data_IF_725892115084
#
_entry.id   IF_725892115084
#
_cell.length_a   1.000
_cell.length_b   1.000
_cell.length_c   1.000
_cell.angle_alpha   90.00
_cell.angle_beta   90.00
_cell.angle_gamma   90.00
#
_symmetry.space_group_name_H-M   'P 1'
#
loop_
_entity.id
_entity.type
_entity.pdbx_description
1 polymer ?
#
# COMPACT_ATOMS: atom_id res chain seq x y z
N UNK A 1 7.94 21.30 -50.29
CA UNK A 1 8.97 21.89 -49.80
C UNK A 1 10.46 20.44 -50.57
N UNK A 2 11.00 20.96 -51.68
CA UNK A 2 11.26 19.77 -52.40
C UNK A 2 12.82 19.59 -51.96
N UNK A 3 13.33 18.32 -51.96
CA UNK A 3 14.68 17.80 -51.37
C UNK A 3 15.73 18.40 -52.08
N UNK A 4 16.59 18.75 -51.53
CA UNK A 4 17.85 18.83 -52.04
C UNK A 4 19.02 17.80 -52.01
N UNK A 5 19.09 17.78 -53.18
CA UNK A 5 20.08 16.11 -53.54
C UNK A 5 21.13 16.55 -54.16
N UNK A 6 22.38 16.24 -53.59
CA UNK A 6 23.74 16.15 -54.81
C UNK A 6 24.05 14.88 -55.80
N UNK A 7 23.80 15.22 -56.63
CA UNK A 7 24.04 13.83 -58.24
C UNK A 7 25.12 14.12 -58.66
N UNK A 8 26.01 13.12 -58.81
CA UNK A 8 27.19 12.92 -59.08
C UNK A 8 26.83 12.13 -60.29
N UNK A 9 27.45 12.08 -61.56
CA UNK A 9 27.53 11.38 -62.91
C UNK A 9 28.66 10.67 -63.12
N UNK A 10 28.30 9.30 -62.95
CA UNK A 10 29.88 8.62 -63.73
C UNK A 10 29.00 7.65 -64.91
N UNK A 11 30.58 7.47 -65.37
CA UNK A 11 30.23 6.27 -66.74
C UNK A 11 31.18 5.20 -66.28
N UNK A 12 30.76 4.08 -65.83
CA UNK A 12 31.11 2.80 -65.72
C UNK A 12 31.33 1.79 -67.00
N UNK A 13 32.48 1.02 -67.11
CA UNK A 13 32.43 0.24 -67.59
C UNK A 13 32.51 -1.40 -67.49
N UNK A 14 32.22 -2.56 -67.80
CA UNK A 14 32.08 -3.93 -67.35
C UNK A 14 33.95 -4.91 -67.34
N UNK A 15 34.53 -4.17 -68.09
CA UNK A 15 35.91 -4.61 -68.45
C UNK A 15 36.76 -3.56 -68.23
N UNK A 16 36.47 -2.70 -68.72
CA UNK A 16 37.90 -1.51 -68.15
C UNK A 16 37.49 -0.24 -66.90
N UNK A 17 38.37 -0.08 -66.12
CA UNK A 17 38.14 0.80 -65.43
C UNK A 17 37.90 2.49 -65.84
N UNK A 18 37.12 3.10 -65.80
CA UNK A 18 36.81 4.28 -65.99
C UNK A 18 37.44 5.36 -65.48
N UNK A 19 37.97 6.13 -65.90
CA UNK A 19 38.68 7.49 -65.27
C UNK A 19 37.72 8.63 -65.20
N UNK A 20 36.19 7.98 -63.82
CA UNK A 20 35.80 9.20 -63.59
C UNK A 20 36.34 10.20 -62.90
N UNK A 21 35.25 11.33 -62.79
CA UNK A 21 36.13 12.89 -62.07
C UNK A 21 36.30 12.49 -60.42
N UNK A 22 36.60 12.16 -59.85
CA UNK A 22 37.47 12.46 -58.38
C UNK A 22 35.87 12.81 -57.65
N UNK A 23 35.38 12.47 -56.86
CA UNK A 23 34.15 13.31 -56.23
C UNK A 23 34.49 12.71 -54.80
N UNK A 24 33.47 13.85 -53.83
CA UNK A 24 33.62 13.27 -52.39
C UNK A 24 31.83 13.89 -51.65
N UNK A 25 32.14 12.92 -51.05
CA UNK A 25 30.51 12.80 -49.85
C UNK A 25 31.14 13.43 -48.33
N UNK A 26 29.88 13.71 -47.77
CA UNK A 26 30.46 14.16 -46.37
C UNK A 26 29.60 12.76 -45.06
N UNK A 27 30.10 12.39 -44.04
CA UNK A 27 29.55 11.44 -43.23
C UNK A 27 28.13 12.41 -43.07
N UNK A 28 27.52 11.26 -42.75
CA UNK A 28 25.97 12.01 -41.90
C UNK A 28 25.03 12.67 -43.43
N UNK A 29 25.32 12.93 -44.63
CA UNK A 29 24.80 13.20 -46.12
C UNK A 29 23.98 12.54 -46.26
N UNK A 30 22.20 12.48 -46.13
CA UNK A 30 21.34 11.65 -46.48
C UNK A 30 21.34 12.08 -47.93
N UNK A 31 21.53 12.91 -48.93
CA UNK A 31 21.05 13.61 -49.55
C UNK A 31 22.05 13.53 -51.33
N UNK A 32 22.63 11.99 -51.13
CA UNK A 32 23.78 12.03 -51.99
C UNK A 32 23.35 11.32 -53.21
N UNK A 33 23.43 11.75 -54.34
CA UNK A 33 22.99 10.42 -55.77
C UNK A 33 23.86 9.88 -56.30
N UNK A 34 24.43 8.84 -56.79
CA UNK A 34 24.86 8.29 -58.33
C UNK A 34 23.93 8.37 -59.12
N UNK A 35 24.35 8.51 -60.29
CA UNK A 35 23.52 8.54 -61.62
C UNK A 35 25.12 7.57 -62.39
N UNK A 36 24.60 6.05 -62.60
CA UNK A 36 25.64 5.70 -63.41
C UNK A 36 25.03 5.34 -64.64
N UNK A 37 26.38 5.52 -65.77
CA UNK A 37 25.66 4.74 -67.15
C UNK A 37 26.72 3.99 -67.20
N UNK A 38 25.85 2.47 -67.59
CA UNK A 38 26.83 1.47 -67.73
C UNK A 38 27.16 0.85 -69.12
N UNK A 39 28.48 0.55 -69.39
CA UNK A 39 28.62 0.01 -70.78
C UNK A 39 29.65 -0.68 -70.80
N UNK A 40 29.63 -1.71 -71.95
CA UNK A 40 30.64 -3.00 -72.18
C UNK A 40 31.43 -2.81 -73.40
N UNK A 41 32.78 -2.55 -73.06
CA UNK A 41 33.59 -1.88 -74.06
C UNK A 41 33.11 -0.35 -75.02
N UNK A 42 32.40 0.30 -74.08
CA UNK A 42 31.69 1.38 -74.95
C UNK A 42 30.45 1.12 -75.44
N UNK A 43 29.88 0.02 -75.28
CA UNK A 43 28.65 -0.46 -75.89
C UNK A 43 27.64 -0.45 -74.65
N UNK A 44 26.04 0.35 -74.76
CA UNK A 44 25.52 0.60 -73.74
C UNK A 44 24.67 -0.50 -73.37
N UNK A 45 24.84 -1.29 -71.99
CA UNK A 45 24.30 -2.73 -71.42
C UNK A 45 22.95 -2.12 -71.41
N UNK A 46 21.84 -3.39 -71.62
CA UNK A 46 20.85 -3.27 -71.43
C UNK A 46 20.39 -3.75 -70.01
N UNK A 47 19.95 -2.64 -68.94
CA UNK A 47 19.69 -2.93 -67.75
C UNK A 47 18.29 -3.66 -67.37
N UNK A 48 17.18 -3.58 -68.09
CA UNK A 48 15.84 -3.67 -67.80
C UNK A 48 15.58 -5.25 -67.42
N UNK A 49 15.06 -5.12 -66.59
CA UNK A 49 14.54 -6.56 -65.89
C UNK A 49 15.72 -7.31 -65.25
N UNK A 50 17.17 -6.30 -64.92
CA UNK A 50 17.95 -7.23 -64.44
C UNK A 50 18.04 -6.81 -62.81
N UNK A 51 18.95 -7.69 -61.99
CA UNK A 51 18.27 -7.15 -60.29
C UNK A 51 20.26 -6.26 -60.34
N UNK A 52 20.40 -5.14 -59.42
CA UNK A 52 21.68 -4.88 -59.99
C UNK A 52 21.84 -4.64 -58.62
N UNK A 53 22.99 -5.37 -57.91
CA UNK A 53 23.42 -4.77 -56.26
C UNK A 53 25.02 -4.02 -56.48
N UNK A 54 24.92 -2.79 -55.97
CA UNK A 54 26.14 -2.04 -55.46
C UNK A 54 26.62 -2.46 -54.20
N UNK A 55 27.89 -3.10 -53.97
CA UNK A 55 28.76 -3.31 -53.22
C UNK A 55 29.68 -2.09 -52.59
N UNK A 56 29.76 -1.73 -51.62
CA UNK A 56 30.49 -0.36 -51.00
C UNK A 56 31.74 -1.36 -49.95
N UNK A 57 32.78 -1.49 -50.16
CA UNK A 57 33.82 -1.52 -49.21
C UNK A 57 34.71 -0.37 -48.76
N UNK A 58 34.33 0.17 -47.39
CA UNK A 58 34.64 1.12 -46.20
C UNK A 58 35.46 0.79 -45.28
N UNK A 59 36.02 1.79 -44.44
CA UNK A 59 37.09 1.24 -43.59
C UNK A 59 36.24 0.90 -42.44
N UNK A 60 35.17 0.56 -42.26
CA UNK A 60 34.53 -0.24 -41.08
C UNK A 60 33.81 -1.43 -41.38
N UNK A 61 33.87 -1.61 -42.86
CA UNK A 61 33.37 -2.63 -43.75
C UNK A 61 32.81 -2.70 -44.59
N UNK A 62 32.04 -4.13 -45.14
CA UNK A 62 31.07 -3.58 -46.36
C UNK A 62 29.87 -3.06 -45.98
N UNK A 63 29.02 -2.30 -47.10
CA UNK A 63 27.86 -2.70 -47.22
C UNK A 63 27.01 -2.80 -48.49
N UNK A 64 25.84 -3.07 -48.71
CA UNK A 64 25.52 -3.53 -50.09
C UNK A 64 23.85 -2.60 -50.62
N UNK A 65 23.68 -2.34 -51.39
CA UNK A 65 22.30 -1.50 -52.21
C UNK A 65 21.70 -2.49 -53.17
N UNK A 66 20.54 -2.75 -53.62
CA UNK A 66 20.24 -2.99 -54.89
C UNK A 66 18.68 -2.72 -54.99
N UNK A 67 18.61 -3.12 -56.49
CA UNK A 67 16.90 -3.19 -57.07
C UNK A 67 15.60 -3.26 -56.69
N UNK A 68 15.95 -4.15 -55.50
CA UNK A 68 14.35 -4.65 -54.44
C UNK A 68 14.26 -3.86 -53.67
N UNK A 69 14.48 -2.38 -53.85
CA UNK A 69 13.84 -1.63 -52.71
C UNK A 69 14.75 -0.92 -52.22
N UNK A 70 15.90 -1.29 -52.13
CA UNK A 70 17.00 -0.90 -51.49
C UNK A 70 18.20 0.42 -51.63
N UNK A 71 17.68 1.72 -52.62
CA UNK A 71 17.87 2.36 -52.95
C UNK A 71 18.58 2.38 -54.39
N UNK A 72 18.33 1.65 -55.59
CA UNK A 72 18.87 1.84 -56.88
C UNK A 72 17.59 1.68 -57.12
N UNK A 73 17.36 2.41 -58.32
CA UNK A 73 16.28 2.42 -59.19
C UNK A 73 17.02 2.31 -60.95
N UNK A 74 16.49 1.79 -61.70
CA UNK A 74 17.21 1.42 -63.01
C UNK A 74 16.09 2.58 -63.79
N UNK A 75 16.62 3.65 -64.89
CA UNK A 75 15.97 4.79 -65.76
C UNK A 75 14.98 3.81 -66.39
N UNK A 76 13.62 4.87 -66.45
CA UNK A 76 13.43 3.78 -67.80
C UNK A 76 12.95 4.50 -68.75
N UNK A 77 13.81 5.82 -68.99
CA UNK A 77 14.29 6.12 -70.41
C UNK A 77 15.52 6.37 -70.56
N UNK A 78 16.15 5.29 -70.00
CA UNK A 78 17.74 5.18 -70.21
C UNK A 78 18.13 3.81 -69.79
N UNK A 79 18.17 2.78 -71.17
CA UNK A 79 18.32 1.73 -70.33
C UNK A 79 19.22 0.98 -69.99
N UNK A 80 20.62 1.71 -70.36
CA UNK A 80 21.77 1.83 -69.14
C UNK A 80 21.96 2.35 -68.32
N UNK A 81 21.34 3.49 -68.01
CA UNK A 81 21.23 4.03 -66.55
C UNK A 81 20.89 3.76 -65.35
N UNK A 82 21.30 4.13 -63.96
CA UNK A 82 20.88 3.55 -62.59
C UNK A 82 20.89 4.37 -62.15
N UNK A 83 20.33 4.54 -61.15
CA UNK A 83 20.36 5.37 -59.77
C UNK A 83 20.49 4.87 -58.80
N UNK A 84 21.33 5.38 -57.85
CA UNK A 84 21.47 4.82 -56.74
C UNK A 84 21.84 6.18 -55.35
N UNK A 85 20.55 6.08 -54.91
CA UNK A 85 20.47 7.36 -53.50
C UNK A 85 21.01 6.44 -52.64
N UNK A 86 22.01 7.15 -52.10
CA UNK A 86 23.57 6.85 -51.03
C UNK A 86 22.97 6.76 -50.14
N UNK A 87 22.65 5.58 -49.24
CA UNK A 87 22.51 5.34 -47.99
C UNK A 87 23.74 5.75 -46.68
N UNK A 88 23.58 6.10 -45.71
CA UNK A 88 24.63 6.48 -44.49
C UNK A 88 25.32 5.35 -44.12
N UNK A 89 24.67 4.24 -44.26
CA UNK A 89 25.84 2.48 -44.35
C UNK A 89 26.41 2.53 -45.22
N UNK A 90 26.05 3.33 -46.25
CA UNK A 90 26.85 2.67 -47.61
C UNK A 90 28.38 3.39 -47.07
N UNK A 91 28.61 4.62 -46.53
CA UNK A 91 30.21 5.14 -46.61
C UNK A 91 31.07 5.55 -45.04
N UNK A 92 31.80 5.29 -44.54
CA UNK A 92 32.75 6.36 -43.75
C UNK A 92 33.58 7.14 -44.32
N UNK A 93 34.02 7.62 -43.19
CA UNK A 93 35.01 8.89 -43.47
C UNK A 93 36.62 7.61 -44.40
N UNK A 94 37.02 8.52 -45.13
CA UNK A 94 37.95 7.95 -45.90
C UNK A 94 37.53 7.66 -47.48
N UNK A 95 38.39 6.77 -47.61
CA UNK A 95 38.29 6.01 -49.69
C UNK A 95 37.07 4.57 -48.99
N UNK A 96 35.84 4.99 -50.21
CA UNK A 96 35.49 4.12 -50.48
C UNK A 96 35.19 3.40 -52.05
N UNK A 97 35.64 1.91 -52.16
CA UNK A 97 35.61 1.29 -53.28
C UNK A 97 34.31 0.70 -53.04
N UNK A 98 34.19 0.80 -54.46
CA UNK A 98 32.59 0.22 -55.33
C UNK A 98 32.52 -0.56 -56.18
N UNK A 99 31.65 -1.64 -56.28
CA UNK A 99 31.62 -2.40 -57.64
C UNK A 99 30.02 -2.62 -57.92
N UNK A 100 29.43 -3.20 -59.02
CA UNK A 100 28.25 -3.34 -59.62
C UNK A 100 28.41 -5.15 -59.57
N UNK A 101 27.14 -5.50 -59.19
CA UNK A 101 26.93 -6.21 -59.78
C UNK A 101 25.64 -6.55 -60.37
N UNK A 102 25.73 -7.31 -61.64
CA UNK A 102 24.80 -7.51 -62.29
C UNK A 102 23.83 -9.07 -62.79
N UNK A 103 22.94 -8.95 -61.91
CA UNK A 103 22.37 -10.14 -61.97
C UNK A 103 21.28 -10.22 -63.59
N UNK A 104 21.34 -11.43 -64.30
CA UNK A 104 20.30 -11.50 -65.16
C UNK A 104 20.02 -13.11 -65.91
N UNK A 105 18.86 -12.99 -66.91
CA UNK A 105 18.39 -14.26 -67.11
C UNK A 105 17.06 -14.52 -66.15
N UNK A 106 15.76 -14.86 -66.92
CA UNK A 106 14.25 -15.21 -66.30
C UNK A 106 14.38 -15.62 -64.36
N UNK A 107 15.79 -16.23 -64.24
CA UNK A 107 15.99 -16.91 -63.25
C UNK A 107 17.22 -15.95 -62.21
N UNK A 108 17.33 -14.76 -62.64
CA UNK A 108 18.44 -14.05 -62.26
C UNK A 108 20.03 -14.89 -62.33
N UNK A 109 20.00 -16.16 -62.74
CA UNK A 109 21.20 -16.60 -62.77
C UNK A 109 22.85 -16.36 -63.38
N UNK A 110 22.97 -15.21 -63.99
CA UNK A 110 23.92 -14.71 -64.62
C UNK A 110 24.19 -14.09 -64.23
N UNK A 111 25.41 -13.89 -63.39
CA UNK A 111 26.26 -12.37 -62.85
C UNK A 111 27.78 -11.91 -63.49
N UNK A 112 27.35 -10.71 -63.76
CA UNK A 112 28.64 -9.79 -64.12
C UNK A 112 28.96 -8.58 -63.17
N UNK A 113 29.99 -8.69 -62.99
CA UNK A 113 30.66 -7.56 -62.13
C UNK A 113 31.40 -6.38 -63.27
N UNK A 114 30.91 -5.07 -62.39
CA UNK A 114 31.56 -3.69 -63.32
C UNK A 114 33.15 -3.66 -62.88
N UNK A 115 33.62 -2.76 -63.27
CA UNK A 115 35.18 -2.74 -62.90
C UNK A 115 34.72 -1.66 -62.11
N UNK A 116 35.71 -1.55 -61.02
CA UNK A 116 35.98 -0.56 -59.54
C UNK A 116 36.11 0.56 -59.99
N UNK A 117 35.32 1.08 -59.35
CA UNK A 117 35.03 2.88 -59.10
C UNK A 117 35.37 2.91 -57.53
N UNK A 118 35.62 4.21 -57.36
CA UNK A 118 35.65 5.20 -55.93
C UNK A 118 35.92 6.23 -55.76
N UNK A 119 35.46 6.62 -54.44
CA UNK A 119 35.04 8.50 -53.94
C UNK A 119 35.66 8.18 -52.50
N UNK A 120 35.56 9.54 -52.15
CA UNK A 120 36.02 9.78 -50.77
C UNK A 120 34.75 10.22 -50.01
N UNK A 121 35.11 9.84 -48.66
CA UNK A 121 34.05 10.37 -47.37
C UNK A 121 34.54 11.39 -46.64
N UNK A 122 34.54 12.61 -46.36
CA UNK A 122 35.18 13.51 -45.27
C UNK A 122 34.04 13.41 -43.87
N UNK A 123 35.16 13.11 -42.68
CA UNK A 123 34.52 13.60 -41.44
C UNK A 123 33.40 14.97 -41.56
N UNK A 124 31.79 14.94 -41.15
CA UNK A 124 31.49 15.77 -40.99
C UNK A 124 32.01 17.25 -39.80
N UNK A 125 31.94 18.48 -40.50
CA UNK A 125 32.05 19.30 -39.10
C UNK A 125 31.21 19.32 -38.47
N UNK A 126 29.46 18.85 -38.62
CA UNK A 126 29.04 18.82 -37.44
C UNK A 126 28.92 17.55 -37.32
N UNK A 127 28.90 16.80 -36.36
CA UNK A 127 28.24 15.13 -35.62
C UNK A 127 27.89 15.43 -34.49
N UNK A 128 27.58 14.43 -33.54
CA UNK A 128 26.76 13.72 -32.57
C UNK A 128 27.31 14.66 -31.13
N UNK A 129 28.24 15.35 -31.12
CA UNK A 129 28.89 16.32 -30.10
C UNK A 129 29.34 17.43 -30.37
N UNK A 130 28.55 17.83 -31.61
CA UNK A 130 28.65 19.28 -31.91
C UNK A 130 27.50 20.05 -31.10
N UNK A 131 27.84 20.55 -30.00
CA UNK A 131 27.41 21.50 -29.27
C UNK A 131 27.00 22.64 -30.17
N UNK A 132 25.10 22.95 -29.67
CA UNK A 132 24.95 24.57 -30.16
C UNK A 132 25.36 25.45 -29.10
N UNK A 133 26.00 26.33 -29.49
CA UNK A 133 26.26 28.02 -28.84
C UNK A 133 24.74 28.25 -28.45
N UNK A 134 24.37 27.98 -27.61
CA UNK A 134 23.31 28.91 -26.66
C UNK A 134 24.23 30.06 -25.76
N UNK A 135 22.99 31.22 -25.40
CA UNK A 135 23.59 32.24 -24.75
C UNK A 135 23.03 31.94 -23.17
N UNK A 136 23.05 31.12 -22.58
CA UNK A 136 22.74 30.16 -21.54
C UNK A 136 23.30 31.31 -20.33
N UNK A 137 23.92 31.61 -20.23
CA UNK A 137 25.13 32.34 -19.11
C UNK A 137 24.31 33.67 -18.58
N UNK A 138 23.83 34.33 -19.46
CA UNK A 138 22.81 35.53 -18.42
C UNK A 138 21.82 35.58 -17.78
N UNK A 139 21.52 33.77 -18.35
CA UNK A 139 19.71 33.60 -17.35
C UNK A 139 20.45 33.16 -16.30
N UNK A 140 21.51 32.33 -16.56
CA UNK A 140 21.87 31.67 -14.87
C UNK A 140 22.20 32.93 -14.27
N UNK A 141 22.93 33.69 -14.68
CA UNK A 141 23.14 35.33 -13.75
C UNK A 141 22.20 35.63 -13.33
N UNK A 142 20.94 35.59 -14.30
CA UNK A 142 19.80 36.30 -13.57
C UNK A 142 18.85 35.68 -12.64
N UNK A 143 19.24 34.17 -12.55
CA UNK A 143 18.53 32.88 -12.27
C UNK A 143 18.99 32.98 -10.16
N UNK A 144 20.42 33.28 -10.40
CA UNK A 144 21.21 33.19 -8.89
C UNK A 144 20.63 34.70 -8.36
N UNK A 145 20.62 35.85 -9.01
CA UNK A 145 20.19 37.22 -8.46
C UNK A 145 18.91 37.14 -7.68
N UNK A 146 17.81 36.43 -8.81
CA UNK A 146 16.34 36.03 -8.07
C UNK A 146 17.00 35.01 -6.95
N UNK A 147 16.98 33.88 -7.10
CA UNK A 147 17.59 32.83 -5.57
C UNK A 147 18.25 33.94 -4.69
N UNK A 148 19.05 34.23 -4.24
CA UNK A 148 19.90 35.35 -3.79
C UNK A 148 18.56 35.98 -2.83
N UNK A 149 17.94 37.21 -3.77
CA UNK A 149 16.82 37.73 -3.51
C UNK A 149 15.58 37.05 -2.51
N UNK A 150 15.67 36.00 -2.80
CA UNK A 150 14.28 35.01 -2.38
C UNK A 150 15.21 34.44 -1.06
N UNK A 151 15.72 34.06 -0.97
CA UNK A 151 16.73 33.86 0.58
C UNK A 151 16.46 34.87 1.30
N UNK A 152 16.82 36.10 0.95
CA UNK A 152 16.82 37.08 1.82
C UNK A 152 15.57 37.50 2.52
N UNK A 153 14.62 37.54 1.64
CA UNK A 153 12.94 37.80 2.35
C UNK A 153 12.60 36.59 3.11
N UNK A 154 13.03 35.06 2.60
CA UNK A 154 12.51 34.06 3.56
C UNK A 154 12.96 34.41 4.90
N UNK A 155 14.50 34.73 4.97
CA UNK A 155 15.03 34.83 6.20
C UNK A 155 14.42 35.94 7.04
N UNK A 156 14.25 36.90 6.68
CA UNK A 156 13.47 38.22 7.07
C UNK A 156 12.02 37.83 7.95
N UNK A 157 11.06 36.64 7.03
CA UNK A 157 9.81 36.31 7.37
C UNK A 157 10.09 35.29 8.43
N UNK A 158 11.19 34.54 8.57
CA UNK A 158 11.71 33.88 9.56
C UNK A 158 12.18 34.44 11.10
N UNK A 159 12.43 35.30 10.77
CA UNK A 159 12.38 36.12 11.89
C UNK A 159 11.42 37.18 12.93
N UNK A 160 10.84 37.47 11.63
CA UNK A 160 9.33 37.85 12.42
C UNK A 160 8.42 37.08 12.48
N UNK A 161 8.34 35.72 12.42
CA UNK A 161 7.59 34.57 12.13
C UNK A 161 8.27 34.33 13.85
N UNK A 162 9.34 34.17 14.58
CA UNK A 162 9.74 33.73 15.29
C UNK A 162 9.71 35.51 16.49
N UNK A 163 9.68 36.35 16.20
CA UNK A 163 10.00 37.40 16.85
C UNK A 163 8.04 37.20 17.30
N UNK A 164 7.15 36.81 16.23
CA UNK A 164 5.98 36.98 16.77
C UNK A 164 5.15 36.04 17.37
N UNK A 165 6.06 34.37 17.50
CA UNK A 165 5.95 33.30 18.52
C UNK A 165 6.21 33.45 20.04
N UNK A 166 6.92 34.26 20.20
CA UNK A 166 7.74 35.17 21.79
C UNK A 166 6.56 35.99 22.60
N UNK A 167 6.32 35.70 23.80
CA UNK A 167 5.26 36.54 24.68
C UNK A 167 6.04 36.23 25.99
N UNK A 168 6.66 37.26 26.73
CA UNK A 168 7.12 37.99 27.89
C UNK A 168 7.02 38.80 28.36
N UNK A 169 7.63 38.85 29.76
CA UNK A 169 7.43 40.00 30.44
C UNK A 169 8.44 40.94 29.86
N UNK A 170 8.39 42.91 29.44
CA UNK A 170 9.45 43.43 29.61
C UNK A 170 10.61 43.63 30.36
N UNK A 171 11.40 43.75 29.53
CA UNK A 171 12.65 44.06 30.20
C UNK A 171 13.45 45.17 29.79
N UNK A 172 14.43 45.83 30.15
CA UNK A 172 14.64 46.97 30.24
C UNK A 172 16.21 46.99 28.95
N UNK A 173 16.90 45.47 29.37
CA UNK A 173 18.26 45.07 28.42
C UNK A 173 17.97 44.40 27.75
N UNK A 174 16.74 44.33 27.51
CA UNK A 174 16.70 43.44 26.15
C UNK A 174 16.50 44.03 25.10
N UNK A 175 16.95 43.53 24.27
CA UNK A 175 17.00 44.06 22.08
C UNK A 175 15.50 43.10 21.93
N UNK A 176 14.48 44.45 21.22
CA UNK A 176 13.01 43.61 21.04
C UNK A 176 13.12 44.00 19.38
N UNK A 177 12.77 42.92 18.47
CA UNK A 177 12.64 43.25 17.06
C UNK A 177 11.42 43.30 16.77
N UNK A 178 11.21 43.70 15.33
CA UNK A 178 9.42 44.45 14.95
C UNK A 178 8.74 42.95 15.34
N UNK A 179 7.59 43.19 15.74
CA UNK A 179 6.61 41.48 16.13
C UNK A 179 7.07 41.17 17.29
N UNK A 180 7.45 41.48 18.57
CA UNK A 180 7.85 40.78 19.87
C UNK A 180 6.68 41.35 20.27
N UNK A 181 5.79 40.64 21.10
CA UNK A 181 4.83 40.55 22.28
C UNK A 181 5.62 40.77 23.90
N UNK A 182 5.35 41.38 24.51
CA UNK A 182 5.68 41.68 26.18
C UNK A 182 4.10 41.92 27.11
N UNK A 183 4.29 41.91 28.15
CA UNK A 183 3.43 42.34 28.99
C UNK A 183 4.15 43.10 29.72
N UNK A 184 3.60 44.70 30.33
CA UNK A 184 3.97 45.46 30.41
C UNK A 184 2.83 45.98 31.54
N UNK A 185 3.27 46.09 33.04
CA UNK A 185 2.01 47.17 33.73
C UNK A 185 0.58 45.88 33.46
N UNK A 186 0.71 44.81 33.44
CA UNK A 186 -0.58 44.23 32.95
C UNK A 186 -1.44 44.04 31.90
N UNK A 187 -1.00 45.18 30.93
CA UNK A 187 -1.48 45.36 29.87
C UNK A 187 -0.32 44.86 28.71
N UNK A 188 -0.31 44.28 27.49
CA UNK A 188 0.14 43.82 25.88
C UNK A 188 0.13 44.31 25.26
N UNK A 189 1.38 44.28 24.76
CA UNK A 189 2.19 45.03 23.76
C UNK A 189 2.65 44.59 22.99
N UNK A 190 2.50 44.99 21.41
CA UNK A 190 3.20 44.55 20.47
C UNK A 190 4.21 45.59 20.07
N UNK A 191 5.65 45.20 19.88
CA UNK A 191 6.98 46.01 19.04
C UNK A 191 6.38 46.31 17.53
N UNK A 192 6.62 47.78 17.06
CA UNK A 192 6.61 48.06 15.77
C UNK A 192 8.04 48.35 15.22
N UNK A 193 8.38 48.90 16.14
CA UNK A 193 9.50 48.94 15.46
C UNK A 193 11.17 48.24 16.80
N UNK A 194 12.54 48.05 15.86
CA UNK A 194 12.98 47.36 16.83
C UNK A 194 13.86 48.58 17.63
N UNK A 195 13.85 48.43 19.08
CA UNK A 195 14.37 49.13 20.19
C UNK A 195 14.77 47.80 21.47
N UNK A 196 15.56 49.20 22.57
CA UNK A 196 15.94 48.24 23.41
C UNK A 196 15.73 49.37 24.29
N UNK A 197 15.73 49.90 25.83
CA UNK A 197 15.59 50.13 26.67
C UNK A 197 14.02 51.36 26.71
N UNK A 198 13.66 50.85 25.38
CA UNK A 198 12.13 51.85 25.06
C UNK A 198 11.38 51.16 25.89
N UNK A 199 10.29 51.53 27.10
CA UNK A 199 9.70 50.68 27.80
C UNK A 199 7.92 50.97 27.10
N UNK A 200 6.94 50.57 27.08
CA UNK A 200 5.60 50.57 26.68
C UNK A 200 5.20 51.51 27.65
N UNK A 201 4.27 52.75 27.18
CA UNK A 201 3.66 52.42 26.05
C UNK A 201 3.68 53.50 24.75
N UNK A 202 5.42 53.57 24.78
CA UNK A 202 5.34 54.75 23.69
C UNK A 202 5.19 54.11 22.10
N UNK A 203 4.20 55.15 21.96
CA UNK A 203 3.47 55.01 20.80
C UNK A 203 4.58 54.50 18.83
N UNK A 204 5.42 55.22 19.44
CA UNK A 204 6.03 54.57 18.01
C UNK A 204 6.61 53.65 17.69
N UNK A 205 6.87 52.87 18.99
CA UNK A 205 7.91 51.42 19.33
C UNK A 205 6.89 50.25 19.48
N UNK A 206 5.62 50.56 20.46
CA UNK A 206 4.83 49.75 21.02
C UNK A 206 3.80 50.08 20.41
N UNK A 207 2.28 48.95 20.17
CA UNK A 207 0.77 48.95 19.75
C UNK A 207 0.31 48.23 21.24
N UNK A 208 -0.83 48.93 21.66
CA UNK A 208 -1.56 48.03 22.70
C UNK A 208 -2.24 47.07 21.98
N UNK A 209 -2.31 45.58 22.22
CA UNK A 209 -2.44 44.47 21.71
C UNK A 209 -4.23 44.27 22.50
N UNK A 210 -3.67 44.07 24.56
CA UNK A 210 -4.68 43.87 25.04
C UNK A 210 -4.35 45.06 26.29
N UNK A 211 -5.45 45.77 26.68
CA UNK A 211 -5.48 46.19 27.87
C UNK A 211 -6.10 45.26 29.56
N UNK A 212 -5.41 45.70 30.43
CA UNK A 212 -5.78 45.05 31.62
C UNK A 212 -7.19 46.06 32.11
N UNK A 213 -8.06 44.91 32.21
CA UNK A 213 -9.40 45.30 32.56
C UNK A 213 -10.00 46.99 31.38
N UNK A 214 -11.19 46.82 31.71
CA UNK A 214 -12.07 48.15 31.13
C UNK A 214 -11.54 49.60 31.39
N UNK A 215 -10.74 49.49 32.39
CA UNK A 215 -10.33 51.03 32.73
C UNK A 215 -8.66 51.11 33.00
N UNK A 216 -8.46 50.11 32.60
CA UNK A 216 -6.27 49.83 32.98
C UNK A 216 -6.37 49.46 33.99
N UNK A 217 -7.15 49.28 35.23
CA UNK A 217 -6.67 48.49 36.30
C UNK A 217 -7.33 47.00 37.26
N UNK A 218 -7.66 46.61 36.10
CA UNK A 218 -8.50 45.18 36.46
C UNK A 218 -7.33 44.59 36.69
N UNK A 219 -7.39 43.53 38.11
CA UNK A 219 -6.27 42.94 38.71
C UNK A 219 -6.80 41.12 38.31
N UNK A 220 -7.58 41.11 37.27
CA UNK A 220 -8.89 39.64 37.68
C UNK A 220 -7.65 38.41 37.54
N UNK A 221 -7.20 37.96 38.72
CA UNK A 221 -7.10 36.67 39.31
C UNK A 221 -8.64 35.58 38.34
N UNK A 222 -8.38 34.54 37.62
CA UNK A 222 -9.79 33.60 37.74
C UNK A 222 -9.67 32.50 38.58
N UNK A 223 -9.64 32.86 39.80
CA UNK A 223 -9.97 32.21 40.84
C UNK A 223 -11.80 31.70 41.31
N UNK A 224 -12.20 30.65 41.15
CA UNK A 224 -13.47 29.93 41.36
C UNK A 224 -14.02 30.70 42.50
N UNK A 225 -13.10 30.58 43.93
CA UNK A 225 -14.16 31.87 44.77
C UNK A 225 -13.81 33.41 44.76
N UNK A 226 -14.11 33.81 43.71
CA UNK A 226 -14.32 35.55 43.48
C UNK A 226 -15.64 35.21 42.18
N UNK A 227 -15.51 34.53 41.24
CA UNK A 227 -16.49 34.28 40.30
C UNK A 227 -17.64 33.38 40.50
N UNK A 228 -17.76 31.90 41.14
CA UNK A 228 -18.37 30.89 41.36
C UNK A 228 -19.73 31.64 42.15
N UNK A 229 -19.79 32.72 43.30
CA UNK A 229 -20.74 32.78 44.17
C UNK A 229 -20.90 34.25 44.39
N UNK A 230 -20.49 35.49 43.65
CA UNK A 230 -20.30 36.82 44.11
C UNK A 230 -21.04 37.66 43.26
N UNK A 231 -20.83 37.31 41.67
CA UNK A 231 -21.23 38.41 40.55
C UNK A 231 -22.36 37.30 39.61
N UNK A 232 -22.71 35.97 39.74
CA UNK A 232 -23.48 35.88 38.47
C UNK A 232 -23.18 35.43 37.17
N UNK A 233 -21.65 36.13 36.82
CA UNK A 233 -21.62 35.92 35.54
C UNK A 233 -21.29 34.52 34.92
N UNK A 234 -20.75 33.24 36.06
CA UNK A 234 -20.69 32.49 35.54
C UNK A 234 -21.38 31.16 36.44
N UNK A 235 -22.62 30.76 35.75
CA UNK A 235 -23.60 30.24 36.06
C UNK A 235 -23.67 29.27 35.59
N UNK A 236 -23.48 27.60 36.19
CA UNK A 236 -23.52 26.16 36.03
C UNK A 236 -22.04 25.97 35.52
N UNK A 237 -21.25 26.61 36.00
CA UNK A 237 -19.91 26.24 35.70
C UNK A 237 -19.50 24.36 35.92
N UNK A 238 -20.05 23.54 36.51
CA UNK A 238 -20.02 21.97 37.10
C UNK A 238 -20.99 21.42 36.05
N UNK A 239 -21.77 22.16 34.93
CA UNK A 239 -23.00 21.53 34.04
C UNK A 239 -22.47 21.64 32.83
N UNK A 240 -22.80 20.79 32.25
CA UNK A 240 -22.14 20.89 30.51
C UNK A 240 -23.91 20.50 30.05
N UNK A 241 -24.55 21.65 29.04
CA UNK A 241 -26.02 21.12 28.91
C UNK A 241 -26.94 21.38 29.79
N UNK A 242 -26.86 22.25 31.12
CA UNK A 242 -27.78 22.15 32.63
C UNK A 242 -27.95 20.98 33.39
N UNK A 243 -26.92 19.89 32.82
CA UNK A 243 -26.49 18.89 33.32
C UNK A 243 -25.78 18.42 34.11
N UNK A 244 -25.97 18.11 35.45
CA UNK A 244 -24.63 17.51 36.82
C UNK A 244 -23.68 16.32 35.96
N UNK A 245 -22.41 16.09 36.43
CA UNK A 245 -21.92 15.33 35.78
C UNK A 245 -22.21 13.55 35.67
N UNK A 246 -23.57 13.54 37.54
CA UNK A 246 -23.51 12.35 37.16
C UNK A 246 -24.93 11.90 36.81
N UNK A 247 -25.75 13.23 35.67
CA UNK A 247 -26.86 13.08 34.75
C UNK A 247 -26.55 12.42 33.26
N UNK A 248 -24.96 11.85 33.58
CA UNK A 248 -24.13 11.46 32.24
C UNK A 248 -24.42 9.69 32.45
N UNK A 249 -24.51 9.29 31.54
CA UNK A 249 -24.51 7.85 31.59
C UNK A 249 -23.05 7.61 32.06
N UNK A 250 -23.35 6.71 33.04
CA UNK A 250 -21.43 5.97 33.94
C UNK A 250 -20.96 4.78 32.60
N UNK A 251 -19.49 4.89 32.83
CA UNK A 251 -19.05 3.93 31.65
C UNK A 251 -19.70 2.07 31.83
N UNK A 252 -19.95 1.69 33.10
CA UNK A 252 -21.00 0.98 33.42
C UNK A 252 -22.15 0.73 32.60
N UNK A 253 -22.82 2.17 32.18
CA UNK A 253 -24.46 2.08 32.38
C UNK A 253 -24.28 1.97 30.24
N UNK A 254 -23.05 2.94 29.76
CA UNK A 254 -22.85 2.72 28.23
C UNK A 254 -22.13 1.33 28.27
N UNK A 255 -21.48 0.41 28.91
CA UNK A 255 -21.13 -1.03 28.55
C UNK A 255 -22.36 -1.99 29.06
N UNK A 256 -23.44 -1.78 29.85
CA UNK A 256 -24.73 -2.40 29.68
C UNK A 256 -25.85 -1.92 27.98
N UNK A 257 -25.67 -0.98 27.80
CA UNK A 257 -26.28 -0.67 26.77
C UNK A 257 -25.33 -1.16 25.35
N UNK A 258 -24.21 -0.73 25.33
CA UNK A 258 -23.29 -1.88 23.74
C UNK A 258 -23.82 -3.02 24.40
N UNK A 259 -23.86 -3.87 25.47
CA UNK A 259 -24.11 -5.12 25.91
C UNK A 259 -25.72 -5.66 25.38
N UNK A 260 -26.59 -4.67 25.53
CA UNK A 260 -27.64 -4.93 25.35
C UNK A 260 -28.06 -5.03 23.53
N UNK A 261 -27.36 -3.65 23.08
CA UNK A 261 -26.71 -3.61 21.46
C UNK A 261 -26.64 -4.81 20.68
N UNK A 262 -25.59 -5.44 21.34
CA UNK A 262 -25.31 -6.79 20.57
C UNK A 262 -26.31 -7.88 21.13
N UNK A 263 -26.98 -7.87 21.66
CA UNK A 263 -28.21 -9.21 22.42
C UNK A 263 -28.84 -8.76 20.57
N UNK A 264 -29.47 -10.09 19.93
CA UNK A 264 -30.27 -10.33 18.85
C UNK A 264 -31.16 -11.08 19.30
N UNK A 265 -31.92 -10.67 19.23
CA UNK A 265 -33.64 -11.86 19.45
C UNK A 265 -33.64 -12.21 17.94
N UNK A 266 -33.88 -13.85 18.39
CA UNK A 266 -34.42 -14.63 17.54
C UNK A 266 -36.13 -14.81 17.19
N UNK A 267 -36.34 -14.61 15.66
CA UNK A 267 -38.09 -14.58 15.42
C UNK A 267 -37.88 -16.01 14.93
N UNK A 268 -39.27 -16.11 14.80
CA UNK A 268 -39.50 -18.02 14.49
C UNK A 268 -40.68 -17.99 15.54
N UNK A 269 -40.93 -19.45 15.02
CA UNK A 269 -41.87 -20.41 15.68
C UNK A 269 -40.96 -21.47 16.68
N UNK A 270 -40.75 -21.75 17.78
CA UNK A 270 -40.42 -23.30 17.80
C UNK A 270 -41.04 -24.41 17.49
N UNK A 271 -39.89 -25.32 17.38
CA UNK A 271 -38.54 -25.24 17.75
C UNK A 271 -37.61 -24.35 16.82
N UNK A 272 -37.89 -23.89 15.44
CA UNK A 272 -37.04 -23.78 14.43
C UNK A 272 -36.89 -21.73 14.87
N UNK A 273 -35.74 -21.18 14.98
CA UNK A 273 -35.72 -19.97 15.33
C UNK A 273 -34.70 -19.51 14.14
N UNK A 274 -35.07 -17.93 13.46
CA UNK A 274 -34.27 -17.63 13.30
C UNK A 274 -33.95 -16.37 13.37
N UNK A 275 -32.46 -16.02 13.09
CA UNK A 275 -31.50 -14.83 13.34
C UNK A 275 -31.36 -13.89 11.89
N UNK A 276 -32.22 -12.75 12.18
CA UNK A 276 -31.77 -11.78 11.01
C UNK A 276 -30.23 -11.00 11.15
N UNK A 277 -29.76 -10.93 10.54
CA UNK A 277 -28.50 -10.10 10.99
C UNK A 277 -28.18 -9.62 9.19
N UNK A 278 -27.64 -8.23 9.59
CA UNK A 278 -27.15 -7.22 8.52
C UNK A 278 -25.39 -6.70 8.49
N UNK A 279 -24.58 -6.72 7.94
CA UNK A 279 -24.66 -6.92 6.12
C UNK A 279 -25.09 -8.78 5.85
N UNK A 280 -25.59 -9.42 5.18
CA UNK A 280 -25.61 -10.74 4.34
C UNK A 280 -24.30 -11.47 4.38
N UNK A 281 -24.38 -12.62 5.48
CA UNK A 281 -23.10 -13.16 5.24
C UNK A 281 -23.65 -14.08 4.44
N UNK A 282 -22.28 -14.25 3.87
CA UNK A 282 -22.57 -15.43 2.08
C UNK A 282 -22.33 -16.70 2.69
N UNK A 283 -21.58 -17.35 3.68
CA UNK A 283 -21.64 -18.38 4.25
C UNK A 283 -21.29 -18.71 5.65
N UNK A 284 -21.94 -19.68 6.37
CA UNK A 284 -21.23 -20.31 7.90
C UNK A 284 -19.77 -20.37 7.66
N UNK A 285 -19.33 -20.17 8.35
CA UNK A 285 -17.52 -20.00 9.33
C UNK A 285 -17.59 -20.86 10.67
N UNK A 286 -16.92 -21.59 10.69
CA UNK A 286 -16.44 -22.03 11.92
C UNK A 286 -15.65 -20.82 12.77
N UNK A 287 -16.92 -20.84 14.48
CA UNK A 287 -16.16 -20.10 15.05
C UNK A 287 -16.73 -18.37 15.21
N UNK A 288 -17.78 -18.71 14.11
CA UNK A 288 -18.40 -17.22 14.52
C UNK A 288 -19.58 -17.26 15.89
N UNK A 289 -20.27 -16.68 16.20
CA UNK A 289 -20.40 -16.26 17.50
C UNK A 289 -21.69 -15.02 17.53
N UNK A 290 -22.70 -15.39 18.44
CA UNK A 290 -23.95 -14.27 18.49
C UNK A 290 -24.27 -14.56 19.85
N UNK A 291 -24.84 -13.57 20.39
CA UNK A 291 -25.69 -13.28 21.63
C UNK A 291 -27.26 -13.62 21.18
N UNK A 292 -27.94 -14.42 21.81
CA UNK A 292 -29.15 -14.53 21.23
C UNK A 292 -29.95 -14.31 21.91
N UNK A 293 -31.11 -13.75 22.14
CA UNK A 293 -32.79 -13.95 23.14
C UNK A 293 -33.55 -14.76 22.35
N UNK A 294 -34.43 -16.24 23.18
CA UNK A 294 -35.00 -16.46 22.45
C UNK A 294 -36.21 -16.46 22.88
N UNK A 295 -37.21 -16.13 22.07
CA UNK A 295 -38.31 -15.51 22.57
C UNK A 295 -39.54 -16.57 22.72
N UNK A 296 -39.74 -17.67 22.67
CA UNK A 296 -39.98 -19.24 22.96
C UNK A 296 -39.20 -20.63 23.56
N UNK A 297 -39.56 -20.86 24.51
CA UNK A 297 -39.16 -22.53 24.90
C UNK A 297 -39.11 -23.95 23.84
N UNK A 298 -37.91 -23.94 23.69
CA UNK A 298 -37.76 -25.37 22.83
C UNK A 298 -37.15 -26.29 23.34
N UNK A 299 -37.59 -27.62 23.05
CA UNK A 299 -36.47 -28.72 23.09
C UNK A 299 -35.92 -29.12 21.89
N UNK A 300 -34.83 -29.58 21.89
CA UNK A 300 -33.56 -29.32 20.34
C UNK A 300 -33.96 -28.37 19.62
N UNK A 301 -34.24 -27.34 19.69
CA UNK A 301 -34.21 -26.05 18.80
C UNK A 301 -33.33 -26.31 17.34
N UNK A 302 -33.42 -25.56 16.31
CA UNK A 302 -32.39 -25.14 15.32
C UNK A 302 -32.57 -23.99 15.23
N UNK A 303 -31.67 -22.93 14.77
CA UNK A 303 -31.18 -22.09 14.26
C UNK A 303 -30.86 -21.62 12.68
N UNK A 304 -31.43 -20.85 12.25
CA UNK A 304 -31.26 -20.19 11.01
C UNK A 304 -30.69 -18.65 11.00
N UNK A 305 -29.44 -18.93 10.46
CA UNK A 305 -28.69 -17.51 10.71
C UNK A 305 -28.50 -16.76 9.84
N UNK A 306 -29.42 -15.45 9.15
CA UNK A 306 -29.28 -14.83 7.97
C UNK A 306 -29.89 -15.24 6.89
N UNK A 307 -30.42 -16.62 7.28
CA UNK A 307 -30.91 -17.50 5.77
C UNK A 307 -30.34 -18.14 5.07
N UNK A 308 -28.59 -19.17 5.49
CA UNK A 308 -27.83 -19.63 5.37
C UNK A 308 -28.75 -21.15 5.58
N UNK A 309 -29.43 -21.30 6.19
CA UNK A 309 -29.84 -22.76 6.09
C UNK A 309 -29.90 -22.80 7.99
N UNK A 310 -31.40 -24.02 8.36
CA UNK A 310 -31.28 -23.99 9.76
C UNK A 310 -30.44 -24.99 10.03
N UNK A 311 -30.12 -25.02 11.58
CA UNK A 311 -29.07 -25.75 11.53
C UNK A 311 -29.24 -26.40 13.50
N UNK A 312 -28.95 -27.69 13.80
CA UNK A 312 -29.08 -27.93 15.16
C UNK A 312 -28.94 -26.86 16.35
N UNK A 313 -29.25 -26.18 16.92
CA UNK A 313 -28.71 -26.04 18.18
C UNK A 313 -28.68 -26.71 19.24
N UNK A 314 -27.72 -27.18 19.85
CA UNK A 314 -26.67 -27.78 20.70
C UNK A 314 -26.57 -27.44 22.09
N UNK A 315 -26.08 -28.15 22.97
CA UNK A 315 -25.45 -27.78 24.09
C UNK A 315 -24.30 -27.74 24.00
N UNK A 316 -23.27 -27.40 25.03
CA UNK A 316 -21.83 -27.34 24.99
C UNK A 316 -21.27 -28.42 24.85
N UNK A 317 -22.15 -29.74 25.33
CA UNK A 317 -21.47 -30.98 25.12
C UNK A 317 -22.16 -31.77 24.24
N UNK A 318 -23.40 -31.46 22.56
CA UNK A 318 -23.37 -31.81 21.99
C UNK A 318 -25.24 -32.51 22.13
N UNK A 319 -25.37 -32.27 22.94
CA UNK A 319 -26.89 -32.72 23.03
C UNK A 319 -28.22 -31.38 22.44
N UNK A 320 -29.02 -32.22 22.66
CA UNK A 320 -30.08 -30.94 21.50
C UNK A 320 -30.51 -30.20 22.87
N UNK A 321 -30.41 -28.72 22.94
CA UNK A 321 -30.58 -27.57 23.68
C UNK A 321 -31.61 -27.62 23.81
N UNK A 322 -31.93 -27.12 25.45
CA UNK A 322 -33.39 -26.85 25.83
C UNK A 322 -33.49 -25.51 26.48
N UNK A 323 -34.54 -24.63 25.40
CA UNK A 323 -34.02 -23.08 25.60
C UNK A 323 -35.32 -22.69 26.67
N UNK A 324 -35.59 -21.53 27.07
CA UNK A 324 -36.46 -21.55 27.89
C UNK A 324 -36.40 -19.98 27.19
N UNK A 325 -37.92 -19.08 27.20
CA UNK A 325 -38.64 -18.02 26.73
C UNK A 325 -37.80 -16.80 27.22
N UNK A 326 -37.70 -16.07 26.61
CA UNK A 326 -36.45 -15.10 27.53
C UNK A 326 -35.54 -15.45 27.35
N UNK A 327 -34.98 -16.30 27.30
CA UNK A 327 -33.16 -16.54 27.79
C UNK A 327 -32.34 -16.22 26.53
N UNK A 328 -31.25 -15.45 27.28
CA UNK A 328 -30.09 -14.88 26.60
C UNK A 328 -29.39 -15.98 26.59
N UNK A 329 -28.43 -16.57 25.18
CA UNK A 329 -27.75 -17.39 25.15
C UNK A 329 -26.95 -16.75 24.26
N UNK A 330 -25.22 -16.78 24.12
CA UNK A 330 -24.80 -17.08 23.72
C UNK A 330 -24.13 -18.42 22.57
N UNK A 331 -23.69 -18.57 21.51
CA UNK A 331 -23.90 -19.49 20.57
C UNK A 331 -23.35 -19.42 19.48
N UNK A 332 -22.74 -20.35 18.86
CA UNK A 332 -21.21 -20.79 18.35
C UNK A 332 -21.50 -21.39 17.40
N UNK A 333 -21.23 -21.26 16.09
CA UNK A 333 -21.24 -21.39 14.75
C UNK A 333 -20.05 -22.94 15.06
N UNK A 334 -20.59 -24.36 14.71
CA UNK A 334 -18.98 -25.23 14.15
C UNK A 334 -19.51 -26.12 14.04
N UNK A 335 -18.67 -26.52 12.66
CA UNK A 335 -19.08 -27.70 11.70
C UNK A 335 -20.49 -27.47 11.28
N UNK A 336 -21.64 -28.35 11.48
CA UNK A 336 -22.79 -28.70 11.01
C UNK A 336 -23.84 -27.98 12.23
N UNK A 337 -23.50 -27.64 13.17
CA UNK A 337 -24.24 -27.03 14.32
C UNK A 337 -23.91 -26.19 14.68
N UNK A 338 -24.85 -24.97 15.95
CA UNK A 338 -25.12 -24.43 16.72
C UNK A 338 -24.48 -24.71 17.75
N UNK A 339 -23.60 -24.18 18.97
CA UNK A 339 -23.37 -24.77 20.01
C UNK A 339 -23.86 -23.69 21.42
N UNK A 340 -24.28 -23.19 22.33
CA UNK A 340 -24.68 -22.68 23.38
C UNK A 340 -23.32 -22.91 24.13
N UNK A 341 -22.95 -21.66 24.67
CA UNK A 341 -21.94 -21.61 25.52
C UNK A 341 -22.38 -21.25 26.97
N UNK A 342 -21.98 -21.76 28.00
CA UNK A 342 -22.19 -22.55 29.38
C UNK A 342 -21.34 -21.17 29.62
N UNK A 343 -22.05 -20.49 31.40
CA UNK A 343 -20.89 -19.56 31.93
C UNK A 343 -20.77 -20.76 33.11
N UNK A 344 -19.21 -20.80 33.97
CA UNK A 344 -18.77 -20.40 35.32
C UNK A 344 -18.65 -21.58 36.01
N UNK A 345 -18.37 -22.35 35.37
CA UNK A 345 -17.66 -24.09 36.62
C UNK A 345 -16.49 -24.99 36.25
N UNK A 346 -16.01 -25.21 36.45
CA UNK A 346 -14.68 -26.08 35.50
C UNK A 346 -15.94 -27.58 35.18
N UNK A 347 -15.76 -28.23 33.93
CA UNK A 347 -16.63 -28.82 33.09
C UNK A 347 -15.55 -30.21 33.24
N UNK A 348 -16.56 -31.36 33.24
CA UNK A 348 -16.06 -32.77 33.14
C UNK A 348 -16.81 -33.08 32.46
N UNK A 349 -16.19 -34.47 31.18
CA UNK A 349 -16.97 -35.04 30.08
C UNK A 349 -17.92 -36.14 31.05
N UNK A 350 -19.43 -36.23 30.33
CA UNK A 350 -20.23 -36.89 30.85
C UNK A 350 -20.12 -38.59 30.77
N UNK A 351 -20.47 -39.28 31.73
CA UNK A 351 -19.70 -40.75 31.98
C UNK A 351 -20.40 -41.47 31.02
N UNK A 352 -21.02 -41.25 29.68
CA UNK A 352 -21.61 -41.24 28.29
C UNK A 352 -21.07 -41.02 27.16
N UNK A 353 -20.46 -39.99 26.96
CA UNK A 353 -19.36 -39.49 25.66
C UNK A 353 -18.74 -40.40 25.16
N UNK A 354 -19.18 -40.64 23.88
CA UNK A 354 -18.11 -42.22 23.25
C UNK A 354 -17.21 -41.13 22.34
N UNK A 355 -16.88 -42.27 21.18
CA UNK A 355 -15.44 -41.45 20.44
C UNK A 355 -16.30 -41.04 19.18
N UNK A 356 -16.21 -39.81 19.04
CA UNK A 356 -16.70 -38.91 18.02
C UNK A 356 -17.59 -38.03 18.27
N UNK A 357 -17.93 -37.49 19.77
CA UNK A 357 -18.36 -36.61 20.30
C UNK A 357 -17.93 -35.47 20.34
N UNK A 358 -18.44 -33.79 19.56
CA UNK A 358 -17.68 -32.51 19.99
C UNK A 358 -18.44 -32.02 21.38
N UNK A 359 -17.21 -31.68 22.13
CA UNK A 359 -16.93 -30.87 22.96
C UNK A 359 -16.77 -29.84 23.55
N UNK A 360 -17.86 -28.76 23.38
CA UNK A 360 -17.42 -27.15 23.48
C UNK A 360 -17.15 -26.69 24.72
N UNK A 361 -16.23 -25.90 25.14
CA UNK A 361 -16.66 -25.52 26.82
C UNK A 361 -16.33 -23.56 26.47
N UNK A 362 -17.03 -22.95 27.15
CA UNK A 362 -16.84 -21.59 26.87
C UNK A 362 -16.36 -21.37 28.28
N UNK A 363 -15.03 -20.43 28.01
CA UNK A 363 -14.56 -20.16 29.74
C UNK A 363 -15.45 -18.27 29.77
N UNK A 364 -15.01 -18.17 31.21
CA UNK A 364 -15.90 -16.84 31.07
C UNK A 364 -14.85 -15.62 31.11
N UNK A 365 -15.42 -14.36 30.90
CA UNK A 365 -14.68 -13.04 30.92
C UNK A 365 -13.75 -13.36 32.51
N UNK A 366 -12.49 -13.61 32.11
CA UNK A 366 -11.54 -12.94 33.69
C UNK A 366 -10.76 -11.88 33.42
N UNK A 367 -10.79 -11.37 34.85
CA UNK A 367 -9.49 -10.42 35.00
C UNK A 367 -8.30 -11.04 35.48
N UNK A 368 -6.69 -10.47 34.57
CA UNK A 368 -5.67 -11.20 35.13
C UNK A 368 -4.65 -10.32 35.82
N UNK A 369 -4.38 -10.52 37.23
CA UNK A 369 -3.60 -9.25 37.51
C UNK A 369 -2.40 -9.46 37.34
N UNK A 370 -1.45 -7.88 38.07
CA UNK A 370 -0.06 -7.67 37.54
C UNK A 370 0.41 -9.37 37.77
N UNK A 371 1.64 -9.40 36.70
CA UNK A 371 3.19 -10.03 37.07
C UNK A 371 3.71 -10.85 35.82
N UNK A 372 3.42 -10.89 34.34
CA UNK A 372 3.84 -11.39 33.76
C UNK A 372 3.67 -12.77 33.63
N UNK A 373 3.37 -13.87 34.81
CA UNK A 373 2.72 -14.54 34.96
C UNK A 373 1.90 -15.49 34.37
N UNK A 374 2.50 -16.35 33.99
CA UNK A 374 0.72 -17.60 33.93
C UNK A 374 -0.05 -17.66 34.57
N UNK A 375 -1.59 -17.22 34.75
CA UNK A 375 -2.82 -17.59 35.40
C UNK A 375 -3.29 -18.70 35.05
N UNK A 376 -3.83 -19.44 35.62
CA UNK A 376 -5.05 -20.27 35.43
C UNK A 376 -6.43 -19.94 35.13
N UNK A 377 -7.19 -20.01 33.85
CA UNK A 377 -8.41 -19.86 33.91
C UNK A 377 -9.01 -20.62 34.50
N UNK A 378 -9.53 -20.46 35.42
CA UNK A 378 -9.89 -21.46 36.78
C UNK A 378 -10.92 -21.99 36.06
N UNK A 379 -12.28 -21.49 35.28
CA UNK A 379 -13.27 -21.72 34.52
C UNK A 379 -13.11 -22.90 33.34
N UNK A 380 -12.16 -22.81 33.18
CA UNK A 380 -11.42 -23.33 31.63
C UNK A 380 -10.95 -24.99 31.71
N UNK A 381 -10.87 -25.27 33.58
CA UNK A 381 -10.26 -26.43 33.58
C UNK A 381 -11.09 -27.88 33.17
N UNK A 382 -10.68 -28.67 32.26
CA UNK A 382 -11.38 -29.80 31.15
C UNK A 382 -10.63 -30.73 32.41
N UNK A 383 -11.40 -32.31 33.03
CA UNK A 383 -11.13 -33.28 33.24
C UNK A 383 -11.84 -34.48 32.26
N UNK A 384 -10.46 -34.99 31.59
CA UNK A 384 -10.65 -36.53 31.21
C UNK A 384 -11.25 -37.67 31.88
N UNK A 385 -12.80 -37.98 31.52
CA UNK A 385 -12.88 -38.94 32.59
C UNK A 385 -12.79 -40.43 31.49
N UNK A 386 -11.98 -40.58 30.41
CA UNK A 386 -11.88 -41.77 29.74
C UNK A 386 -10.55 -41.49 29.06
N UNK A 387 -9.84 -42.04 29.12
CA UNK A 387 -8.63 -42.28 27.98
C UNK A 387 -8.54 -42.08 26.60
N UNK A 388 -7.98 -41.49 25.71
CA UNK A 388 -8.25 -41.04 24.41
C UNK A 388 -7.08 -40.36 23.97
N UNK A 389 -7.55 -40.09 22.38
CA UNK A 389 -6.64 -38.96 22.05
C UNK A 389 -7.83 -37.44 21.59
N UNK A 390 -6.97 -36.55 22.03
CA UNK A 390 -8.46 -35.60 22.13
C UNK A 390 -7.86 -34.20 20.68
N UNK A 391 -8.32 -33.60 20.00
CA UNK A 391 -8.11 -32.49 19.42
C UNK A 391 -8.57 -31.75 19.96
N UNK A 392 -8.11 -30.69 20.39
CA UNK A 392 -8.36 -29.71 22.02
C UNK A 392 -7.83 -28.29 20.13
N UNK A 393 -8.95 -27.80 20.37
CA UNK A 393 -8.90 -26.62 19.58
C UNK A 393 -9.05 -25.71 20.74
N UNK A 394 -8.30 -24.42 20.62
CA UNK A 394 -8.52 -23.52 21.95
C UNK A 394 -7.71 -21.85 21.33
N UNK A 395 -8.30 -20.91 21.67
CA UNK A 395 -8.44 -19.56 21.52
C UNK A 395 -8.16 -18.14 22.77
N UNK A 396 -8.26 -17.24 22.41
CA UNK A 396 -8.44 -16.30 23.34
C UNK A 396 -8.74 -15.01 22.73
N UNK A 397 -9.58 -14.33 22.89
CA UNK A 397 -10.16 -13.25 22.57
C UNK A 397 -9.43 -11.84 23.51
N UNK A 398 -8.39 -11.17 23.23
CA UNK A 398 -8.19 -10.10 24.48
C UNK A 398 -8.44 -8.80 23.57
N UNK A 399 -8.32 -7.74 24.28
CA UNK A 399 -8.41 -6.17 24.11
C UNK A 399 -6.76 -5.12 23.23
N UNK A 400 -6.31 -6.34 23.44
CA UNK A 400 -4.86 -6.52 22.93
C UNK A 400 -3.81 -7.47 22.52
N UNK A 401 -3.29 -7.35 21.18
CA UNK A 401 -2.49 -8.23 20.93
C UNK A 401 -1.35 -8.62 21.31
N UNK A 402 -0.32 -8.42 21.95
CA UNK A 402 0.72 -9.14 23.26
C UNK A 402 0.21 -9.38 24.00
N UNK A 403 -1.39 -10.24 24.39
CA UNK A 403 -1.36 -11.77 25.22
C UNK A 403 -1.40 -12.27 24.50
N UNK A 404 -0.84 -13.51 25.26
CA UNK A 404 -0.81 -14.91 25.19
C UNK A 404 -1.49 -16.17 25.85
N UNK A 405 -1.62 -17.10 25.39
CA UNK A 405 -2.42 -18.75 25.57
C UNK A 405 -1.68 -19.65 25.61
N UNK A 406 -1.70 -20.26 26.62
CA UNK A 406 -1.20 -21.99 26.69
C UNK A 406 -2.06 -22.79 26.99
N UNK A 407 -2.08 -23.93 26.96
CA UNK A 407 -2.47 -25.15 27.81
C UNK A 407 -1.52 -26.11 28.37
N UNK A 408 -2.19 -26.49 29.20
CA UNK A 408 -1.05 -26.93 30.40
C UNK A 408 -2.19 -28.29 31.19
N UNK A 409 -1.52 -29.23 30.68
CA UNK A 409 -1.72 -30.56 31.06
C UNK A 409 -1.37 -31.15 32.75
N UNK A 410 -2.36 -31.44 33.53
CA UNK A 410 -2.44 -31.50 34.74
C UNK A 410 -0.77 -30.19 35.73
N UNK A 411 -1.40 -29.40 35.11
CA UNK A 411 -0.50 -27.78 35.45
C UNK A 411 1.09 -27.86 34.67
N UNK A 412 0.99 -28.68 34.38
CA UNK A 412 2.56 -29.15 33.06
C UNK A 412 2.35 -28.46 32.22
N UNK A 413 3.14 -27.55 30.88
CA UNK A 413 2.82 -26.83 30.03
C UNK A 413 2.95 -28.23 28.53
N UNK A 414 1.91 -28.01 28.48
CA UNK A 414 2.19 -28.53 26.99
C UNK A 414 2.95 -28.03 25.14
N UNK A 415 3.70 -29.02 24.92
CA UNK A 415 4.52 -28.55 24.07
C UNK A 415 3.96 -28.12 22.73
N UNK A 416 4.11 -27.08 22.38
CA UNK A 416 3.71 -26.36 21.00
C UNK A 416 1.85 -25.91 21.68
N UNK A 417 1.69 -25.72 22.48
CA UNK A 417 0.37 -25.18 22.79
C UNK A 417 0.08 -23.54 23.01
N UNK A 418 1.81 -22.84 22.49
CA UNK A 418 1.32 -21.49 22.86
C UNK A 418 0.82 -20.73 21.77
N UNK A 419 -0.11 -19.74 21.62
CA UNK A 419 -0.94 -19.30 20.71
C UNK A 419 -1.15 -17.58 21.39
N UNK A 420 -1.19 -16.67 20.40
CA UNK A 420 -1.35 -15.59 20.10
C UNK A 420 -2.74 -14.87 20.00
N UNK A 421 -3.01 -13.64 20.15
CA UNK A 421 -4.62 -12.94 20.30
C UNK A 421 -4.90 -13.62 18.55
N UNK A 422 -6.09 -13.79 18.37
CA UNK A 422 -7.02 -14.24 17.41
C UNK A 422 -6.68 -15.35 16.79
N UNK A 423 -5.81 -16.27 17.05
CA UNK A 423 -5.71 -17.68 16.45
C UNK A 423 -5.77 -18.72 17.14
N UNK A 424 -7.06 -19.51 16.14
CA UNK A 424 -7.55 -20.40 16.99
C UNK A 424 -6.64 -21.41 16.58
N UNK A 425 -5.98 -22.12 17.57
CA UNK A 425 -4.91 -23.40 17.63
C UNK A 425 -5.42 -24.54 17.53
N UNK A 426 -5.08 -25.94 17.05
CA UNK A 426 -5.30 -27.02 17.38
C UNK A 426 -4.46 -27.95 17.58
N UNK A 427 -4.34 -28.85 18.66
CA UNK A 427 -3.14 -29.74 19.02
C UNK A 427 -4.31 -31.32 19.37
N UNK A 428 -3.48 -32.13 18.96
CA UNK A 428 -3.79 -33.49 19.41
C UNK A 428 -2.97 -33.64 20.39
N UNK A 429 -3.76 -34.52 21.74
CA UNK A 429 -3.25 -34.57 23.43
C UNK A 429 -3.88 -35.69 24.02
N UNK A 430 -2.92 -36.45 23.92
CA UNK A 430 -3.30 -38.20 24.77
C UNK A 430 -3.77 -37.94 26.44
N UNK A 431 -4.90 -38.20 26.51
CA UNK A 431 -4.96 -38.01 27.91
C UNK A 431 -5.44 -39.51 28.51
N UNK A 432 -5.13 -39.97 29.81
CA UNK A 432 -5.78 -40.44 30.46
C UNK A 432 -6.91 -40.21 31.61
N UNK A 433 -7.71 -41.19 32.00
CA UNK A 433 -8.86 -40.88 32.95
C UNK A 433 -8.15 -39.95 34.55
N UNK A 434 -8.58 -39.17 34.48
CA UNK A 434 -8.12 -38.34 35.72
C UNK A 434 -7.44 -36.84 34.93
N UNK A 435 -6.95 -36.82 33.86
CA UNK A 435 -5.80 -35.99 33.34
C UNK A 435 -6.73 -34.92 33.38
N UNK A 436 -5.80 -33.37 33.51
CA UNK A 436 -6.49 -31.95 33.46
C UNK A 436 -5.87 -31.57 32.84
N UNK A 437 -6.55 -30.62 31.44
CA UNK A 437 -6.93 -29.68 30.75
C UNK A 437 -6.74 -28.58 31.31
N UNK A 438 -5.97 -27.19 31.84
CA UNK A 438 -6.36 -25.59 31.78
C UNK A 438 -6.10 -24.75 30.58
N UNK A 439 -6.61 -23.88 30.09
CA UNK A 439 -6.04 -22.58 29.76
C UNK A 439 -5.65 -21.56 30.45
N UNK A 440 -4.12 -21.13 30.34
CA UNK A 440 -3.73 -20.37 31.13
C UNK A 440 -3.21 -19.10 29.99
N UNK A 441 -2.98 -18.36 30.57
CA UNK A 441 -2.99 -16.52 29.94
C UNK A 441 -2.01 -15.91 30.43
N UNK A 442 -0.79 -14.90 29.96
CA UNK A 442 -0.53 -13.91 30.31
C UNK A 442 -0.66 -12.53 29.87
N UNK A 443 -0.69 -11.64 30.36
CA UNK A 443 -0.74 -10.22 29.98
C UNK A 443 0.39 -9.65 30.55
N UNK A 444 0.99 -8.26 29.41
CA UNK A 444 2.01 -7.62 29.85
C UNK A 444 1.73 -6.64 31.00
N UNK A 445 0.70 -6.50 31.09
CA UNK A 445 -0.02 -5.16 31.83
C UNK A 445 -1.37 -5.37 32.73
N UNK A 446 -1.41 -4.19 33.84
CA UNK A 446 -2.86 -4.56 34.89
C UNK A 446 -3.87 -4.15 34.46
N UNK A 447 -5.26 -4.56 34.83
CA UNK A 447 -6.25 -4.01 34.73
C UNK A 447 -6.33 -4.83 33.43
N UNK A 448 -6.65 -5.66 32.38
CA UNK A 448 -6.72 -6.64 31.80
C UNK A 448 -7.56 -7.37 31.40
N UNK A 449 -8.87 -7.25 30.85
CA UNK A 449 -10.21 -8.47 30.63
C UNK A 449 -9.34 -9.11 29.85
N UNK A 450 -9.75 -10.81 29.87
CA UNK A 450 -9.56 -11.61 28.84
C UNK A 450 -11.06 -12.35 28.73
N UNK A 451 -11.89 -12.59 27.15
CA UNK A 451 -13.05 -13.51 27.17
C UNK A 451 -12.28 -14.25 26.19
N UNK A 452 -12.20 -16.10 27.18
CA UNK A 452 -11.26 -17.26 27.05
C UNK A 452 -12.28 -18.26 26.62
N UNK A 453 -11.56 -19.24 25.50
CA UNK A 453 -12.73 -20.34 25.02
C UNK A 453 -11.69 -21.37 24.60
N UNK A 454 -12.34 -22.64 25.11
CA UNK A 454 -11.40 -23.72 25.41
C UNK A 454 -12.66 -25.11 24.49
N UNK A 455 -12.21 -25.14 23.05
CA UNK A 455 -12.59 -26.50 22.55
C UNK A 455 -12.13 -27.18 22.18
N UNK A 456 -12.65 -28.67 23.09
CA UNK A 456 -12.01 -30.45 22.84
C UNK A 456 -13.02 -31.35 21.76
N UNK A 457 -12.50 -31.46 20.94
CA UNK A 457 -13.47 -32.34 20.21
C UNK A 457 -12.20 -34.29 20.72
N UNK A 458 -13.35 -35.14 21.19
CA UNK A 458 -12.76 -35.75 21.53
C UNK A 458 -12.76 -36.86 19.98
N UNK A 459 -11.47 -37.35 19.54
CA UNK A 459 -11.60 -38.06 18.49
C UNK A 459 -12.85 -38.71 17.29
N UNK A 460 -12.13 -38.11 16.41
CA UNK A 460 -13.07 -38.38 14.94
C UNK A 460 -11.86 -38.84 13.94
N UNK A 461 -12.23 -39.91 13.41
CA UNK A 461 -11.45 -40.31 11.91
C UNK A 461 -12.57 -39.23 11.08
N UNK A 462 -13.15 -38.96 11.14
CA UNK A 462 -14.22 -38.10 9.87
C UNK A 462 -14.26 -36.46 10.27
N UNK A 463 -13.02 -35.83 10.68
CA UNK A 463 -12.71 -35.05 10.28
C UNK A 463 -11.55 -34.68 9.46
N UNK A 464 -10.93 -35.78 9.60
CA UNK A 464 -9.79 -36.64 8.49
C UNK A 464 -10.94 -36.13 7.00
N UNK A 465 -11.96 -36.90 7.19
CA UNK A 465 -12.51 -36.68 5.69
C UNK A 465 -13.05 -35.21 5.04
N UNK A 466 -13.84 -34.48 6.39
CA UNK A 466 -13.84 -33.18 5.90
C UNK A 466 -12.87 -32.04 5.46
N UNK A 467 -11.49 -32.04 6.46
CA UNK A 467 -10.59 -31.58 6.11
C UNK A 467 -9.93 -32.12 4.60
N UNK A 468 -10.28 -33.34 4.18
CA UNK A 468 -9.49 -33.83 2.83
C UNK A 468 -9.81 -33.28 1.52
N UNK A 469 -11.18 -32.68 1.94
CA UNK A 469 -11.74 -32.19 0.53
C UNK A 469 -11.21 -30.68 0.42
N UNK A 470 -10.80 -29.84 1.12
CA UNK A 470 -10.02 -28.71 0.68
C UNK A 470 -8.88 -28.52 0.85
N UNK A 471 -8.07 -29.50 0.21
CA UNK A 471 -6.78 -30.26 0.12
C UNK A 471 -5.84 -30.17 -1.51
N UNK A 472 -6.46 -29.39 -2.25
CA UNK A 472 -6.06 -29.16 -3.82
C UNK A 472 -6.65 -28.14 -4.34
#
# INVERSE_FOLDING_TARGET
MGDVKKRFQLALDLKRPAGNRDFEVVEGDSGNVLEITLTDDGAAVDLQGCRVVAVFSKSNGTASQDTEGNGITLMSGRKNTLIIELYPPSFSPGLVECELLVFSGEAQDVLVTSARFNFKCKKGIAGASTLLSRNEWPMLVNMLKSLEQAVEAERVRQLEHEAASLFEEYSLDKSYAKMNKVAYSGSSYLCLKGCTGIAPPEPQYWLLIASKGLDGTGTGDMREEVYAYSSGIVKDAKKLNSKEAADYALAADLNALISSLNVREAEGEAPDFLLNCLPELLEYADGMQWTVRFNESAEAPTLNVCGLGAAPLLEAYGKAAKIRAGQVVRVMRLGGAFFTLSGSSGISLPENAAAGDTVIFSAVKQSAGTNSAWNAVASSTFTAKRAGVYRVKFGFLSHYDTCEAKLMKNGVDLAGSLTTFTELRSIDVSLVAGDKLTLHCRAPYDGKWFTTGIFVCADLPELKAALSVYGS
#
